data_IF_304855718140
#
_entry.id   IF_304855718140
#
_cell.length_a   1.000
_cell.length_b   1.000
_cell.length_c   1.000
_cell.angle_alpha   90.00
_cell.angle_beta   90.00
_cell.angle_gamma   90.00
#
_symmetry.space_group_name_H-M   'P 1'
#
loop_
_entity.id
_entity.type
_entity.pdbx_description
1 polymer ?
#
# COMPACT_ATOMS: atom_id res chain seq x y z
N UNK A 1 -5.20 -25.11 -28.28
CA UNK A 1 -5.41 -23.52 -28.68
C UNK A 1 -5.38 -22.84 -27.44
N UNK A 2 -4.38 -22.83 -26.53
CA UNK A 2 -4.09 -22.47 -25.13
C UNK A 2 -4.70 -20.49 -25.50
N UNK A 3 -5.73 -20.25 -24.59
CA UNK A 3 -6.72 -18.81 -24.25
C UNK A 3 -5.02 -18.08 -24.18
N UNK A 4 -4.31 -16.90 -24.96
CA UNK A 4 -3.99 -16.03 -24.64
C UNK A 4 -3.80 -15.82 -22.73
N UNK A 5 -5.18 -15.34 -22.08
CA UNK A 5 -5.12 -15.43 -20.95
C UNK A 5 -4.83 -16.60 -20.42
N UNK A 6 -4.75 -17.60 -20.63
CA UNK A 6 -4.21 -19.05 -19.91
C UNK A 6 -2.62 -18.69 -19.52
N UNK A 7 -2.19 -18.57 -21.04
CA UNK A 7 -0.54 -18.11 -21.05
C UNK A 7 -0.04 -17.12 -20.12
N UNK A 8 -0.86 -16.16 -19.93
CA UNK A 8 -0.92 -15.49 -19.00
C UNK A 8 -0.66 -15.65 -17.32
N UNK A 9 -1.62 -16.34 -16.93
CA UNK A 9 -1.82 -16.99 -16.08
C UNK A 9 -1.00 -17.86 -15.72
N UNK A 10 -0.58 -18.68 -16.73
CA UNK A 10 0.85 -19.55 -16.24
C UNK A 10 1.98 -18.95 -16.22
N UNK A 11 1.83 -18.42 -16.59
CA UNK A 11 3.62 -17.53 -16.46
C UNK A 11 3.26 -16.61 -14.99
N UNK A 12 2.37 -16.10 -14.63
CA UNK A 12 1.93 -15.54 -13.55
C UNK A 12 1.48 -16.59 -12.30
N UNK A 13 1.98 -17.64 -12.39
CA UNK A 13 2.21 -18.51 -10.98
C UNK A 13 3.10 -19.18 -11.23
N UNK A 14 3.90 -19.56 -12.10
CA UNK A 14 5.26 -19.22 -12.47
C UNK A 14 6.00 -18.32 -11.61
N UNK A 15 6.19 -16.84 -11.80
CA UNK A 15 6.18 -15.92 -10.94
C UNK A 15 6.74 -16.14 -9.73
N UNK A 16 5.00 -16.26 -9.40
CA UNK A 16 4.77 -16.34 -7.78
C UNK A 16 5.67 -17.35 -7.17
N UNK A 17 5.15 -18.63 -7.74
CA UNK A 17 6.52 -20.17 -7.05
C UNK A 17 8.16 -19.27 -7.08
N UNK A 18 8.01 -18.88 -8.21
CA UNK A 18 9.74 -17.99 -7.80
C UNK A 18 10.12 -17.21 -6.31
N UNK A 19 8.67 -16.10 -6.48
CA UNK A 19 8.56 -15.24 -5.52
C UNK A 19 9.16 -15.93 -3.90
N UNK A 20 8.10 -17.13 -3.85
CA UNK A 20 7.82 -17.94 -2.68
C UNK A 20 9.35 -18.26 -2.52
N UNK A 21 10.16 -18.73 -3.40
CA UNK A 21 11.29 -19.99 -2.91
C UNK A 21 12.30 -18.88 -2.54
N UNK A 22 12.27 -17.61 -3.50
CA UNK A 22 13.61 -16.56 -3.12
C UNK A 22 13.18 -15.83 -2.11
N UNK A 23 11.50 -15.56 -1.05
CA UNK A 23 11.33 -15.11 0.34
C UNK A 23 12.06 -16.05 1.04
N UNK A 24 11.86 -17.28 1.19
CA UNK A 24 12.44 -18.62 2.21
C UNK A 24 13.92 -18.90 1.68
N UNK A 25 14.83 -17.98 1.23
CA UNK A 25 16.11 -18.31 0.80
C UNK A 25 16.86 -16.83 0.95
N UNK A 26 15.73 -15.69 1.72
CA UNK A 26 15.62 -13.99 0.95
C UNK A 26 17.52 -13.73 2.11
N UNK A 27 17.94 -14.78 2.41
CA UNK A 27 19.18 -13.93 3.46
C UNK A 27 20.10 -14.50 2.39
N UNK A 28 20.23 -16.01 2.07
CA UNK A 28 21.29 -16.72 1.50
C UNK A 28 21.54 -15.97 -0.10
N UNK A 29 19.99 -15.38 -0.13
CA UNK A 29 20.89 -14.73 -1.96
C UNK A 29 21.47 -13.60 -2.02
N UNK A 30 22.00 -13.17 -3.22
CA UNK A 30 22.58 -11.76 -3.21
C UNK A 30 21.83 -10.92 -4.32
N UNK A 31 21.37 -9.97 -3.90
CA UNK A 31 20.71 -8.48 -4.29
C UNK A 31 19.35 -9.49 -4.34
N UNK A 32 18.93 -10.24 -3.22
CA UNK A 32 17.42 -10.98 -2.41
C UNK A 32 16.69 -9.78 -2.53
N UNK A 33 16.80 -8.23 -2.00
CA UNK A 33 15.45 -7.51 -2.32
C UNK A 33 15.38 -7.14 -3.86
N UNK A 34 16.09 -6.33 -4.67
CA UNK A 34 16.24 -6.39 -6.22
C UNK A 34 16.00 -7.22 -6.97
N UNK A 35 15.85 -8.53 -6.47
CA UNK A 35 15.63 -9.78 -7.30
C UNK A 35 14.10 -10.45 -6.98
N UNK A 36 13.56 -10.18 -5.41
CA UNK A 36 12.42 -9.97 -4.75
C UNK A 36 11.59 -8.95 -5.94
N UNK A 37 12.17 -7.90 -5.92
CA UNK A 37 11.47 -6.55 -6.64
C UNK A 37 11.31 -6.93 -8.31
N UNK A 38 12.26 -7.00 -8.53
CA UNK A 38 12.19 -7.49 -10.20
C UNK A 38 11.14 -8.88 -10.70
N UNK A 39 11.29 -9.30 -9.79
CA UNK A 39 9.85 -10.68 -10.18
C UNK A 39 9.01 -9.94 -9.91
N UNK A 40 8.77 -9.51 -8.44
CA UNK A 40 7.33 -8.66 -8.33
C UNK A 40 7.00 -7.69 -9.15
N UNK A 41 8.08 -6.71 -10.06
CA UNK A 41 7.81 -6.03 -11.21
C UNK A 41 7.17 -6.98 -12.37
N UNK A 42 7.40 -7.99 -12.62
CA UNK A 42 7.29 -8.52 -13.55
C UNK A 42 5.82 -9.70 -13.63
N UNK A 43 5.34 -9.90 -12.24
CA UNK A 43 4.18 -10.32 -11.66
C UNK A 43 3.15 -8.92 -12.06
N UNK A 44 3.61 -7.27 -11.27
CA UNK A 44 2.67 -6.22 -11.89
C UNK A 44 2.52 -6.23 -13.14
N UNK A 45 3.49 -6.60 -14.06
CA UNK A 45 3.69 -6.14 -15.43
C UNK A 45 2.08 -6.51 -15.69
N UNK A 46 2.77 -7.91 -16.04
CA UNK A 46 1.76 -9.23 -16.24
C UNK A 46 0.16 -8.75 -15.73
N UNK A 47 0.05 -8.76 -14.75
CA UNK A 47 -1.51 -8.40 -13.90
C UNK A 47 -1.63 -6.80 -14.61
N UNK A 48 -1.22 -5.72 -14.85
CA UNK A 48 -1.63 -4.84 -15.42
C UNK A 48 -1.97 -5.09 -17.14
N UNK A 49 -1.41 -5.73 -17.66
CA UNK A 49 -1.49 -6.38 -19.36
C UNK A 49 -3.31 -6.72 -19.26
N UNK A 50 -2.98 -8.22 -18.06
CA UNK A 50 -4.42 -8.80 -17.92
C UNK A 50 -5.68 -7.51 -17.14
N UNK A 51 -5.13 -7.28 -16.56
CA UNK A 51 -6.05 -5.82 -16.38
C UNK A 51 -6.40 -4.88 -17.46
N UNK A 52 -5.82 -4.39 -18.39
CA UNK A 52 -5.88 -3.40 -19.57
C UNK A 52 -7.20 -4.88 -20.52
N UNK A 53 -6.71 -5.95 -20.58
CA UNK A 53 -7.56 -6.67 -21.71
C UNK A 53 -8.48 -6.79 -20.85
N UNK A 54 -8.72 -7.26 -19.52
CA UNK A 54 -9.99 -7.41 -18.76
C UNK A 54 -10.90 -5.89 -18.22
N UNK A 55 -10.64 -4.64 -18.94
CA UNK A 55 -11.38 -4.03 -18.62
C UNK A 55 -12.89 -4.64 -18.52
N UNK A 56 -13.25 -4.38 -17.18
CA UNK A 56 -14.56 -4.63 -16.57
C UNK A 56 -14.89 -2.44 -16.65
N UNK A 57 -16.09 -2.58 -16.98
CA UNK A 57 -16.64 -1.62 -16.67
C UNK A 57 -17.46 -1.49 -15.62
N UNK A 58 -17.60 -0.22 -14.53
CA UNK A 58 -18.34 -0.42 -13.15
C UNK A 58 -18.56 1.02 -12.91
N UNK A 59 -20.56 0.88 -12.93
CA UNK A 59 -21.08 2.02 -12.62
C UNK A 59 -20.77 2.66 -11.39
N UNK A 60 -20.45 2.21 -10.38
CA UNK A 60 -19.90 1.83 -8.51
C UNK A 60 -18.82 2.49 -8.69
N UNK A 61 -18.29 3.38 -7.95
CA UNK A 61 -17.23 3.48 -7.43
C UNK A 61 -17.37 3.68 -5.52
N UNK A 62 -15.96 3.42 -5.15
CA UNK A 62 -16.16 3.79 -3.98
C UNK A 62 -16.02 4.95 -3.62
N UNK A 63 -16.90 5.56 -2.26
CA UNK A 63 -16.56 6.40 -1.60
C UNK A 63 -15.77 7.67 -0.80
N UNK A 64 -14.67 6.23 -0.38
CA UNK A 64 -13.54 6.59 0.11
C UNK A 64 -12.31 6.40 -0.89
N UNK A 65 -12.35 5.44 -1.04
CA UNK A 65 -10.66 5.30 -2.37
C UNK A 65 -11.25 5.68 -3.84
N UNK A 66 -12.47 5.97 -3.97
CA UNK A 66 -12.80 6.47 -5.43
C UNK A 66 -12.37 5.18 -6.34
N UNK A 67 -11.99 4.26 -6.39
CA UNK A 67 -11.67 3.09 -7.46
C UNK A 67 -12.85 2.62 -7.69
N UNK A 68 -13.22 1.59 -8.88
CA UNK A 68 -14.45 1.05 -9.36
C UNK A 68 -14.76 -0.23 -8.48
N UNK A 69 -16.12 -0.33 -7.90
CA UNK A 69 -16.59 -1.50 -7.29
C UNK A 69 -17.36 -2.37 -8.14
N UNK A 70 -16.53 -3.61 -8.60
CA UNK A 70 -16.85 -4.29 -9.36
C UNK A 70 -18.32 -5.42 -8.77
N UNK A 71 -19.10 -5.62 -9.82
CA UNK A 71 -20.17 -6.37 -9.49
C UNK A 71 -20.04 -7.95 -8.48
N UNK A 72 -19.19 -8.42 -8.59
CA UNK A 72 -18.61 -9.59 -7.41
C UNK A 72 -18.21 -9.09 -6.25
N UNK A 73 -17.96 -7.60 -6.31
CA UNK A 73 -17.81 -6.68 -4.62
C UNK A 73 -18.72 -7.05 -4.24
N UNK A 74 -19.42 -7.22 -2.86
CA UNK A 74 -20.23 -6.40 -1.95
C UNK A 74 -19.62 -5.66 -0.90
N UNK A 75 -20.32 -4.29 -1.81
CA UNK A 75 -20.25 -2.82 -1.10
C UNK A 75 -21.16 -2.73 0.08
N UNK A 76 -20.41 -2.13 1.37
CA UNK A 76 -20.89 -1.56 2.70
C UNK A 76 -21.87 -0.30 1.70
N UNK A 77 -23.14 -0.42 2.00
CA UNK A 77 -23.66 0.80 1.79
C UNK A 77 -24.27 1.60 3.32
N UNK A 78 -23.86 2.98 2.90
CA UNK A 78 -24.28 3.54 3.66
C UNK A 78 -24.97 5.05 3.69
N UNK A 79 -25.49 5.59 4.79
CA UNK A 79 -26.49 7.26 4.61
C UNK A 79 -28.40 6.02 4.03
N UNK A 80 -29.06 7.52 4.39
CA UNK A 80 -30.83 7.28 4.26
C UNK A 80 -30.81 6.05 3.20
N UNK A 81 -30.22 6.39 1.92
CA UNK A 81 -30.92 5.88 0.21
C UNK A 81 -29.74 5.16 0.40
N UNK A 82 -28.46 4.69 0.99
CA UNK A 82 -27.42 3.89 0.44
C UNK A 82 -26.25 4.51 -0.32
N UNK A 83 -26.26 6.10 -1.14
CA UNK A 83 -25.86 6.58 -1.89
C UNK A 83 -23.82 6.61 -1.30
N UNK A 84 -23.63 5.87 -0.33
CA UNK A 84 -21.92 6.17 0.30
C UNK A 84 -21.97 4.87 0.34
N UNK A 85 -21.12 4.42 -0.90
CA UNK A 85 -20.53 2.88 -0.89
C UNK A 85 -19.30 2.77 -0.18
N UNK A 86 -18.70 1.72 0.49
CA UNK A 86 -17.23 1.15 0.59
C UNK A 86 -17.63 0.18 0.20
N UNK A 87 -16.36 -0.29 -0.66
CA UNK A 87 -15.55 -1.31 -1.12
C UNK A 87 -15.04 -2.33 -0.18
N UNK A 88 -15.00 -3.51 -0.55
CA UNK A 88 -14.38 -4.75 0.43
C UNK A 88 -12.92 -3.84 0.75
N UNK A 89 -12.50 -3.95 -0.39
CA UNK A 89 -10.89 -3.56 -0.25
C UNK A 89 -10.74 -2.09 0.96
N UNK A 90 -11.49 -1.48 1.18
CA UNK A 90 -11.09 -0.02 1.87
C UNK A 90 -11.32 -0.70 3.60
N UNK A 91 -12.49 -1.79 3.48
CA UNK A 91 -12.73 -1.99 4.44
C UNK A 91 -11.55 -3.32 5.00
N UNK A 92 -11.08 -3.97 4.31
CA UNK A 92 -10.14 -4.69 5.14
C UNK A 92 -8.81 -3.82 5.03
N UNK A 93 -8.24 -2.24 4.70
CA UNK A 93 -7.41 -1.38 5.09
C UNK A 93 -7.97 -1.02 6.29
N UNK A 94 -9.12 -0.48 7.01
CA UNK A 94 -9.97 -0.66 7.65
C UNK A 94 -9.54 -1.40 9.19
N UNK A 95 -9.66 -2.61 8.93
CA UNK A 95 -9.97 -3.77 9.63
C UNK A 95 -8.04 -4.00 9.90
N UNK A 96 -7.13 -3.58 9.23
CA UNK A 96 -5.42 -3.62 9.80
C UNK A 96 -5.18 -2.33 10.73
N UNK A 97 -5.97 -1.68 11.08
CA UNK A 97 -5.24 -1.02 11.85
C UNK A 97 -5.90 -1.53 13.09
N UNK A 98 -4.80 -1.95 14.38
CA UNK A 98 -5.02 -2.80 15.63
C UNK A 98 -4.47 -1.80 16.82
N UNK A 99 -5.53 -1.69 17.84
CA UNK A 99 -4.54 -1.52 19.23
C UNK A 99 -3.30 -2.57 19.27
N UNK A 100 -2.10 -1.84 20.15
CA UNK A 100 -0.66 -2.76 20.41
C UNK A 100 -1.27 -4.00 21.15
N UNK A 101 -2.15 -4.42 21.91
CA UNK A 101 -2.45 -5.66 22.83
C UNK A 101 -3.03 -6.33 21.80
N UNK A 102 -4.20 -6.75 20.53
CA UNK A 102 -4.30 -7.18 19.34
C UNK A 102 -3.00 -7.41 18.72
N UNK A 103 -2.13 -6.86 18.19
CA UNK A 103 -1.17 -6.88 17.09
C UNK A 103 -0.09 -7.83 18.30
N UNK A 104 0.12 -7.50 19.20
CA UNK A 104 1.14 -8.29 20.41
C UNK A 104 0.50 -9.87 20.34
N UNK A 105 -0.41 -10.28 20.60
CA UNK A 105 -1.49 -11.38 20.52
C UNK A 105 -0.85 -12.00 18.65
N UNK A 106 -1.48 -11.11 17.73
CA UNK A 106 -1.83 -11.59 16.25
C UNK A 106 -0.10 -12.52 16.21
N UNK A 107 1.27 -11.46 16.46
CA UNK A 107 2.27 -12.00 15.90
C UNK A 107 3.17 -12.49 16.97
N UNK A 108 3.04 -13.18 18.22
CA UNK A 108 2.81 -13.87 19.52
C UNK A 108 4.10 -13.41 19.91
N UNK A 109 4.30 -11.88 20.35
CA UNK A 109 5.14 -11.27 21.09
C UNK A 109 4.84 -11.64 22.77
N UNK A 110 5.54 -12.13 23.26
CA UNK A 110 5.88 -12.71 24.83
C UNK A 110 5.66 -11.81 26.06
N UNK A 111 6.05 -10.78 25.45
CA UNK A 111 6.52 -9.06 26.78
C UNK A 111 5.76 -8.57 26.66
N UNK A 112 4.23 -8.31 27.44
CA UNK A 112 3.34 -7.54 27.19
C UNK A 112 3.88 -5.63 27.09
N UNK A 113 3.60 -4.84 25.91
CA UNK A 113 3.93 -3.90 26.18
C UNK A 113 5.16 -3.20 25.58
N UNK A 114 5.45 -3.91 24.79
CA UNK A 114 6.49 -4.20 23.83
C UNK A 114 6.77 -3.81 22.65
N UNK A 115 5.52 -3.23 22.03
CA UNK A 115 5.06 -2.58 20.88
C UNK A 115 4.80 -1.12 21.50
N UNK A 116 4.15 -0.71 22.41
CA UNK A 116 4.15 0.35 23.20
C UNK A 116 5.68 0.85 23.23
N UNK A 117 6.79 0.28 24.09
CA UNK A 117 7.69 0.44 24.04
C UNK A 117 8.24 0.98 22.47
N UNK A 118 8.17 0.31 21.74
CA UNK A 118 9.28 0.44 20.23
C UNK A 118 7.92 1.35 19.24
N UNK A 119 6.71 1.84 19.41
CA UNK A 119 6.03 2.90 19.21
C UNK A 119 7.17 4.14 19.64
N UNK A 120 7.85 4.62 20.85
CA UNK A 120 8.13 5.18 21.21
C UNK A 120 9.75 5.36 20.87
N UNK A 121 9.96 4.44 19.90
CA UNK A 121 11.66 4.44 20.06
C UNK A 121 11.51 3.78 18.30
N UNK A 122 12.46 2.69 17.71
CA UNK A 122 12.45 2.10 16.66
C UNK A 122 11.09 2.28 15.70
N UNK A 123 10.15 2.63 16.07
CA UNK A 123 8.86 3.16 14.80
C UNK A 123 8.17 4.50 15.30
N UNK A 124 9.13 4.90 15.65
CA UNK A 124 9.00 6.49 15.64
C UNK A 124 8.84 7.24 13.85
N UNK A 125 9.54 6.95 13.30
CA UNK A 125 9.52 7.41 12.08
C UNK A 125 7.74 7.24 10.99
N UNK A 126 7.48 5.66 11.41
CA UNK A 126 6.29 5.53 11.31
C UNK A 126 5.08 5.96 11.13
N UNK A 127 5.07 7.48 12.37
CA UNK A 127 4.52 7.86 12.92
C UNK A 127 3.95 9.32 11.72
N UNK A 128 4.83 9.68 10.89
CA UNK A 128 4.88 10.84 10.00
C UNK A 128 3.78 10.38 8.97
N UNK A 129 3.60 9.01 8.60
CA UNK A 129 3.12 8.47 7.68
C UNK A 129 1.73 7.39 8.18
N UNK A 130 1.16 7.52 9.15
CA UNK A 130 0.32 7.19 10.06
C UNK A 130 0.03 5.62 9.94
N UNK A 131 1.06 4.89 10.12
CA UNK A 131 1.21 3.82 9.98
C UNK A 131 0.65 3.29 11.69
N UNK A 132 1.37 4.38 12.66
CA UNK A 132 1.74 4.45 13.70
C UNK A 132 1.24 5.45 14.13
N UNK A 133 -0.14 5.39 15.40
CA UNK A 133 -0.35 7.17 15.82
C UNK A 133 -0.89 6.64 17.20
N UNK A 134 -0.35 7.47 18.81
CA UNK A 134 -1.05 7.77 19.24
C UNK A 134 -2.46 7.86 19.76
N UNK A 135 -3.08 7.33 19.71
CA UNK A 135 -4.68 7.73 20.72
C UNK A 135 -4.35 8.17 22.38
N UNK A 136 -5.54 8.79 22.83
CA UNK A 136 -5.50 9.06 24.03
C UNK A 136 -5.04 8.19 25.21
N UNK A 137 -5.45 7.19 24.97
CA UNK A 137 -5.35 5.58 25.79
C UNK A 137 -4.62 4.12 24.88
N UNK A 138 -4.53 4.36 24.42
CA UNK A 138 -3.73 3.41 23.32
C UNK A 138 -2.72 3.62 22.21
N UNK A 139 -1.79 2.56 21.93
CA UNK A 139 -1.43 3.30 20.15
C UNK A 139 -2.25 2.46 19.29
N UNK A 140 -2.52 3.00 18.23
CA UNK A 140 -2.92 2.24 16.91
C UNK A 140 -2.11 2.01 15.54
N UNK A 141 -1.56 0.67 15.75
CA UNK A 141 -0.77 0.59 14.65
C UNK A 141 -1.47 -0.47 13.45
N UNK A 142 -0.91 0.08 12.36
CA UNK A 142 -1.22 -1.37 11.07
C UNK A 142 -0.61 -2.05 10.99
N UNK A 143 -1.32 -3.28 10.75
CA UNK A 143 -0.58 -4.54 10.72
C UNK A 143 0.78 -4.61 10.23
N UNK A 144 0.83 -4.02 9.03
CA UNK A 144 1.86 -4.08 8.31
C UNK A 144 3.00 -3.71 9.15
N UNK A 145 3.00 -3.01 9.89
CA UNK A 145 4.65 -2.58 11.19
C UNK A 145 4.56 -4.19 11.84
N UNK A 146 3.68 -4.94 11.92
CA UNK A 146 3.95 -6.48 12.71
C UNK A 146 4.59 -7.01 11.59
N UNK A 147 4.77 -6.68 9.98
CA UNK A 147 5.12 -7.71 8.86
C UNK A 147 6.89 -6.77 8.81
N UNK A 148 6.98 -5.77 8.80
CA UNK A 148 7.93 -5.27 8.44
C UNK A 148 8.91 -5.47 9.64
N UNK A 149 8.42 -5.62 10.57
CA UNK A 149 9.51 -5.30 11.98
C UNK A 149 9.63 -6.50 12.74
N UNK A 150 8.65 -7.45 13.50
CA UNK A 150 8.68 -8.35 14.28
C UNK A 150 9.15 -9.84 13.20
N UNK A 151 7.99 -9.90 12.07
CA UNK A 151 8.36 -10.95 11.21
C UNK A 151 9.63 -10.94 10.80
N UNK A 152 10.59 -10.56 10.55
CA UNK A 152 12.07 -10.26 9.81
C UNK A 152 13.17 -10.43 11.06
N UNK A 153 12.42 -9.91 12.58
CA UNK A 153 13.23 -9.72 13.39
C UNK A 153 13.60 -8.27 13.85
N UNK A 154 13.20 -7.46 14.94
CA UNK A 154 13.72 -6.45 15.58
C UNK A 154 14.29 -5.11 14.95
N UNK A 155 14.47 -5.44 13.85
CA UNK A 155 15.52 -4.48 13.15
C UNK A 155 15.26 -3.07 12.77
N UNK A 156 15.61 -1.74 13.04
CA UNK A 156 15.32 -0.54 12.66
C UNK A 156 15.60 -0.42 11.46
N UNK A 157 16.44 -0.97 10.52
CA UNK A 157 16.76 -0.42 9.37
C UNK A 157 15.60 -1.04 8.69
N UNK A 158 14.96 -2.02 8.65
CA UNK A 158 13.88 -2.30 7.63
C UNK A 158 12.49 -1.42 8.03
N UNK A 159 12.68 -0.35 8.39
CA UNK A 159 11.76 0.79 9.40
C UNK A 159 12.40 2.16 8.30
N UNK A 160 13.39 2.21 8.47
CA UNK A 160 14.22 2.92 8.28
C UNK A 160 14.70 3.44 6.74
N UNK A 161 15.08 2.31 6.37
CA UNK A 161 15.53 2.42 4.88
C UNK A 161 14.38 1.34 3.83
N UNK A 162 14.34 2.44 2.81
CA UNK A 162 13.76 1.27 1.99
C UNK A 162 14.73 0.30 1.43
N UNK A 163 14.29 -0.96 0.96
CA UNK A 163 15.53 -0.98 -0.19
C UNK A 163 16.06 -0.09 -1.74
N UNK A 164 15.49 0.67 -1.82
CA UNK A 164 15.75 1.35 -3.01
C UNK A 164 16.83 2.30 -1.92
N UNK A 165 16.50 2.80 -0.82
CA UNK A 165 17.69 3.48 0.18
C UNK A 165 19.26 2.73 0.13
N UNK A 166 18.68 1.50 0.11
CA UNK A 166 19.45 0.15 0.50
C UNK A 166 20.67 0.19 -0.62
N UNK A 167 20.10 0.29 -2.31
CA UNK A 167 20.85 0.25 -3.21
C UNK A 167 21.18 1.33 -3.20
N UNK A 168 20.98 2.71 -2.77
CA UNK A 168 21.80 3.73 -3.04
C UNK A 168 22.96 4.18 -2.14
N UNK A 169 22.99 3.41 -0.87
CA UNK A 169 23.42 3.31 -0.43
C UNK A 169 25.22 2.69 -0.34
N UNK A 170 24.33 0.90 -0.60
CA UNK A 170 25.62 0.27 -1.54
C UNK A 170 26.16 0.57 -2.23
N UNK A 171 25.44 2.01 -3.50
CA UNK A 171 26.36 2.62 -4.90
C UNK A 171 27.18 3.41 -4.42
N UNK A 172 26.44 4.01 -3.29
CA UNK A 172 27.86 5.07 -2.35
C UNK A 172 29.16 4.52 -1.89
N UNK A 173 28.82 3.09 -1.29
CA UNK A 173 30.14 2.39 -0.58
C UNK A 173 30.85 1.63 -1.40
N UNK A 174 30.33 1.63 -2.63
CA UNK A 174 31.23 0.61 -4.06
C UNK A 174 31.81 2.14 -4.67
N UNK A 175 31.30 3.19 -4.91
CA UNK A 175 31.98 4.51 -5.00
C UNK A 175 33.03 4.73 -4.32
N UNK A 176 33.16 4.90 -3.02
CA UNK A 176 33.93 5.17 -2.20
C UNK A 176 35.06 4.12 -2.25
N UNK A 177 35.01 3.03 -2.35
CA UNK A 177 36.00 1.82 -2.41
C UNK A 177 36.65 1.93 -3.40
N UNK A 178 36.16 2.23 -5.13
CA UNK A 178 36.87 2.44 -6.15
C UNK A 178 37.72 3.64 -5.72
N UNK A 179 37.49 5.05 -5.43
CA UNK A 179 38.09 6.35 -5.12
C UNK A 179 39.49 6.01 -4.02
N UNK A 180 39.20 4.84 -3.32
CA UNK A 180 40.59 4.90 -2.18
C UNK A 180 41.17 3.57 -2.69
N UNK A 181 40.52 2.29 -4.47
CA UNK A 181 41.69 1.62 -4.94
C UNK A 181 42.15 2.52 -5.88
N UNK A 182 41.82 3.56 -6.63
CA UNK A 182 42.32 4.51 -7.20
C UNK A 182 43.57 5.80 -6.40
N UNK A 183 43.23 6.09 -5.18
CA UNK A 183 43.86 6.64 -4.09
C UNK A 183 45.41 5.82 -4.17
N UNK A 184 44.90 4.37 -4.06
CA UNK A 184 46.35 3.60 -3.27
C UNK A 184 46.82 2.92 -4.53
N UNK A 185 47.43 3.86 -6.15
CA UNK A 185 47.60 3.23 -6.82
C UNK A 185 49.21 3.40 -6.79
N UNK A 186 49.82 2.13 -5.77
CA UNK A 186 50.93 1.08 -7.41
C UNK A 186 50.91 -0.49 -7.74
N UNK A 187 49.71 -0.51 -7.16
CA UNK A 187 50.05 -2.57 -6.93
C UNK A 187 49.13 -2.76 -8.89
N UNK A 188 49.78 -3.37 -9.14
CA UNK A 188 49.54 -4.59 -10.48
C UNK A 188 48.32 -5.31 -10.12
N UNK A 189 47.42 -5.66 -9.37
CA UNK A 189 45.83 -6.19 -8.82
C UNK A 189 45.00 -5.34 -8.58
N UNK A 190 44.93 -3.90 -9.25
CA UNK A 190 44.43 -3.06 -8.32
C UNK A 190 43.81 -2.50 -10.01
N UNK A 191 44.06 -2.98 -10.96
CA UNK A 191 43.39 -2.97 -12.66
C UNK A 191 41.90 -3.78 -12.56
N UNK A 192 42.58 -4.90 -12.17
CA UNK A 192 41.34 -6.35 -12.34
C UNK A 192 39.88 -5.54 -11.66
N UNK A 193 40.26 -5.24 -10.17
CA UNK A 193 39.65 -4.64 -9.04
C UNK A 193 38.36 -3.65 -9.48
N UNK A 194 39.95 -2.59 -9.49
CA UNK A 194 38.71 -1.46 -10.70
C UNK A 194 38.17 -1.79 -11.61
N UNK A 195 38.29 -2.71 -12.35
CA UNK A 195 37.05 -2.58 -13.48
C UNK A 195 36.19 -3.83 -12.78
N UNK A 196 35.93 -4.98 -12.05
CA UNK A 196 35.15 -5.35 -11.25
C UNK A 196 34.45 -4.34 -10.11
N UNK A 197 34.50 -3.50 -9.71
CA UNK A 197 34.11 -2.09 -9.15
C UNK A 197 33.44 -1.34 -9.73
N UNK A 198 33.50 -1.26 -11.07
CA UNK A 198 33.03 -0.06 -12.49
C UNK A 198 31.95 -0.89 -12.73
N UNK A 199 32.38 -2.11 -13.46
CA UNK A 199 31.01 -3.24 -13.72
C UNK A 199 29.93 -3.19 -12.61
N UNK A 200 30.30 -3.39 -11.39
CA UNK A 200 29.08 -3.63 -10.24
C UNK A 200 28.32 -1.80 -10.05
N UNK A 201 29.56 -0.73 -10.06
CA UNK A 201 28.36 0.59 -9.76
C UNK A 201 27.65 0.30 -11.23
N UNK A 202 28.04 0.42 -12.06
CA UNK A 202 27.60 0.34 -13.67
C UNK A 202 26.35 0.13 -13.44
N UNK A 203 26.34 -1.31 -13.16
CA UNK A 203 24.57 -2.89 -12.77
C UNK A 203 23.72 -1.76 -11.39
N UNK A 204 24.70 -1.53 -10.73
CA UNK A 204 24.00 -1.17 -9.84
C UNK A 204 23.39 0.58 -9.67
N UNK A 205 23.86 1.29 -10.42
CA UNK A 205 23.92 2.65 -11.17
C UNK A 205 22.23 2.56 -11.94
N UNK A 206 22.34 1.57 -13.04
CA UNK A 206 21.53 1.02 -13.69
C UNK A 206 19.84 0.60 -12.82
N UNK A 207 20.23 -0.21 -12.00
CA UNK A 207 19.15 -0.26 -11.41
C UNK A 207 18.11 0.58 -10.49
N UNK A 208 18.87 1.53 -9.86
CA UNK A 208 19.01 2.63 -8.99
C UNK A 208 18.29 3.80 -10.29
N UNK A 209 18.56 3.85 -11.37
CA UNK A 209 17.98 4.86 -12.00
C UNK A 209 16.90 4.22 -13.02
N UNK A 210 16.43 2.72 -13.10
CA UNK A 210 15.15 2.16 -13.23
C UNK A 210 14.23 2.46 -12.51
N UNK A 211 14.60 2.46 -11.14
CA UNK A 211 13.67 2.78 -9.94
C UNK A 211 13.28 4.05 -9.65
N UNK A 212 14.20 5.24 -9.66
CA UNK A 212 13.76 6.52 -9.75
C UNK A 212 13.37 7.10 -11.07
N UNK A 213 13.50 6.61 -12.30
CA UNK A 213 12.80 6.98 -13.91
C UNK A 213 11.57 6.98 -13.97
N UNK A 214 11.07 5.92 -12.70
CA UNK A 214 9.81 5.84 -12.76
C UNK A 214 9.23 5.21 -14.12
N UNK A 215 9.63 4.20 -14.19
CA UNK A 215 9.38 3.69 -15.42
C UNK A 215 8.72 2.54 -14.93
N UNK A 216 8.49 2.07 -13.88
CA UNK A 216 7.92 1.18 -13.19
C UNK A 216 6.15 1.99 -12.70
N UNK A 217 5.27 1.95 -13.05
CA UNK A 217 3.89 2.24 -11.87
C UNK A 217 4.08 1.43 -10.85
N UNK A 218 4.36 1.83 -9.78
CA UNK A 218 4.14 1.01 -8.15
C UNK A 218 2.65 1.21 -7.86
N UNK A 219 2.59 -0.27 -7.13
CA UNK A 219 1.31 -0.77 -6.80
C UNK A 219 1.34 -0.27 -5.45
N UNK A 220 -0.09 0.46 -4.85
CA UNK A 220 -0.44 0.26 -3.48
C UNK A 220 -0.49 -1.12 -2.86
N UNK A 221 0.22 -1.51 -2.24
CA UNK A 221 -0.01 -2.90 -1.24
C UNK A 221 -1.11 -3.24 -0.92
N UNK A 222 -1.96 -2.03 -0.43
CA UNK A 222 -3.44 -2.33 0.32
C UNK A 222 -4.79 -2.27 -0.89
N UNK A 223 -4.78 -1.42 -1.30
CA UNK A 223 -5.78 -1.31 -2.76
C UNK A 223 -5.64 -1.85 -4.47
N UNK A 224 -3.80 -2.27 -4.56
CA UNK A 224 -3.94 -2.60 -5.74
C UNK A 224 -3.96 -1.67 -6.95
N UNK A 225 -4.34 -0.58 -6.45
CA UNK A 225 -4.39 0.70 -7.42
C UNK A 225 -2.64 0.95 -7.61
N UNK A 226 -2.71 1.44 -8.97
CA UNK A 226 -1.40 1.79 -9.57
C UNK A 226 -1.10 3.31 -9.10
N UNK A 227 -0.03 3.74 -8.51
CA UNK A 227 0.08 5.16 -7.84
C UNK A 227 0.98 5.65 -8.94
N UNK A 228 0.19 6.80 -9.50
CA UNK A 228 0.73 7.66 -11.06
C UNK A 228 1.01 8.77 -10.38
N UNK A 229 0.60 8.85 -8.87
CA UNK A 229 1.75 10.10 -8.86
C UNK A 229 3.11 10.57 -8.78
N UNK A 230 3.72 11.81 -9.48
CA UNK A 230 4.71 12.12 -9.72
C UNK A 230 5.70 12.63 -8.29
N UNK A 231 6.49 11.51 -8.22
CA UNK A 231 7.28 11.28 -6.80
C UNK A 231 7.42 9.97 -6.66
N UNK A 232 8.68 9.83 -5.24
CA UNK A 232 8.81 8.41 -4.98
C UNK A 232 7.82 8.08 -3.73
N UNK A 233 6.64 6.86 -4.55
CA UNK A 233 5.99 6.48 -3.11
C UNK A 233 6.79 6.32 -1.47
N UNK A 234 6.14 6.35 -0.98
CA UNK A 234 6.13 5.94 0.59
C UNK A 234 6.60 4.63 0.90
N UNK A 235 7.91 3.97 0.45
CA UNK A 235 8.54 2.60 1.02
C UNK A 235 8.69 2.15 1.67
N UNK A 236 8.02 1.48 2.61
CA UNK A 236 8.90 0.69 3.71
C UNK A 236 9.42 -1.05 3.68
N UNK A 237 10.45 -1.04 3.81
CA UNK A 237 11.02 -2.62 2.87
C UNK A 237 10.68 -2.49 1.29
N UNK A 238 9.82 -3.19 1.43
CA UNK A 238 8.74 -3.76 -0.11
C UNK A 238 7.29 -2.63 -0.45
N UNK A 239 6.91 -2.68 0.92
CA UNK A 239 5.55 -2.11 1.12
C UNK A 239 5.44 -0.73 0.40
N UNK A 240 4.36 -0.45 -0.21
CA UNK A 240 4.02 0.94 -0.89
C UNK A 240 2.71 1.15 -0.04
N UNK A 241 2.46 2.41 0.12
CA UNK A 241 0.79 3.06 0.10
C UNK A 241 0.44 4.03 -0.21
N UNK A 242 -0.80 3.83 -0.92
CA UNK A 242 -1.56 5.34 -1.64
C UNK A 242 -1.45 6.06 -0.78
N UNK A 243 -1.95 7.68 -0.96
CA UNK A 243 -2.38 9.03 -0.56
C UNK A 243 -3.89 8.60 0.44
N UNK A 244 -4.59 7.86 -0.62
CA UNK A 244 -5.86 7.20 -0.45
C UNK A 244 -6.06 6.36 0.46
N UNK A 245 -5.05 5.26 0.74
CA UNK A 245 -4.99 4.36 1.52
C UNK A 245 -4.77 4.68 3.17
N UNK A 246 -3.38 5.88 2.82
CA UNK A 246 -2.82 6.57 4.19
C UNK A 246 -4.42 7.25 4.74
N UNK A 247 -5.00 8.49 4.26
CA UNK A 247 -6.49 8.82 4.87
C UNK A 247 -7.13 7.90 5.34
N UNK A 248 -7.47 6.71 4.58
CA UNK A 248 -8.47 5.74 4.94
C UNK A 248 -7.70 4.96 6.95
N UNK A 249 -6.47 4.81 6.51
CA UNK A 249 -6.06 4.41 7.52
C UNK A 249 -6.08 5.58 9.62
N UNK A 250 -5.31 6.39 8.73
CA UNK A 250 -5.69 7.42 9.56
C UNK A 250 -7.21 8.13 10.47
N UNK A 251 -8.25 7.35 9.44
CA UNK A 251 -9.53 7.85 9.93
C UNK A 251 -10.07 6.75 10.79
N UNK A 252 -8.86 5.97 11.12
CA UNK A 252 -9.96 4.73 11.95
C UNK A 252 -9.20 5.21 13.25
N UNK A 253 -10.60 5.32 14.45
CA UNK A 253 -9.98 5.59 15.56
C UNK A 253 -11.12 4.81 17.17
N UNK A 254 -10.27 5.35 18.14
CA UNK A 254 -11.55 5.18 19.15
C UNK A 254 -12.42 4.97 19.64
N UNK A 255 -13.29 4.46 20.34
CA UNK A 255 -14.47 5.55 20.59
C UNK A 255 -15.15 7.85 20.99
N UNK A 256 -13.50 7.03 21.88
CA UNK A 256 -13.25 8.45 23.20
C UNK A 256 -12.56 9.33 22.00
N UNK A 257 -11.98 9.02 20.79
CA UNK A 257 -11.39 9.93 20.57
C UNK A 257 -12.44 10.28 18.80
N UNK A 258 -13.16 9.70 18.79
CA UNK A 258 -14.56 10.29 18.05
C UNK A 258 -15.01 10.93 18.72
N UNK A 259 -15.45 11.01 19.93
CA UNK A 259 -16.08 11.67 20.52
C UNK A 259 -15.87 12.91 21.12
N UNK A 260 -14.56 13.03 20.86
CA UNK A 260 -14.08 14.28 20.91
C UNK A 260 -14.03 14.91 19.99
N UNK A 261 -13.39 14.23 18.57
CA UNK A 261 -12.98 14.91 17.42
C UNK A 261 -14.22 15.91 16.52
N UNK A 262 -15.97 15.10 17.20
CA UNK A 262 -17.25 15.08 16.32
C UNK A 262 -17.94 16.04 17.31
N UNK A 263 -17.30 16.51 18.76
CA UNK A 263 -18.26 16.97 19.24
C UNK A 263 -19.20 16.62 20.49
N UNK A 264 -19.31 15.62 20.53
CA UNK A 264 -20.14 14.40 21.08
C UNK A 264 -19.50 14.48 22.94
N UNK A 265 -21.00 13.81 23.69
CA UNK A 265 -20.86 13.94 25.12
C UNK A 265 -19.65 12.19 25.24
N UNK A 266 -19.79 12.65 26.50
CA UNK A 266 -18.44 11.17 26.55
C UNK A 266 -19.29 10.66 27.27
N UNK A 267 -18.84 9.36 26.44
CA UNK A 267 -19.50 7.58 26.32
C UNK A 267 -21.03 7.44 25.52
N UNK A 268 -21.38 7.94 24.82
CA UNK A 268 -22.33 7.95 23.83
C UNK A 268 -21.74 7.39 22.81
N UNK A 269 -20.85 7.00 22.32
CA UNK A 269 -20.94 5.65 21.92
C UNK A 269 -21.11 4.74 22.27
N UNK A 270 -20.41 4.87 23.06
CA UNK A 270 -20.34 3.17 24.32
C UNK A 270 -21.48 3.04 24.90
N UNK A 271 -22.57 3.42 25.11
CA UNK A 271 -24.15 3.41 25.46
C UNK A 271 -25.04 3.04 24.12
N UNK A 272 -24.61 3.99 23.58
CA UNK A 272 -25.57 3.50 22.07
C UNK A 272 -24.79 2.15 21.42
N UNK A 273 -23.20 1.99 21.43
CA UNK A 273 -23.39 0.85 21.68
C UNK A 273 -23.34 -0.48 22.29
N UNK A 274 -24.10 -0.34 23.50
CA UNK A 274 -24.42 -1.47 24.41
C UNK A 274 -26.28 -1.46 23.90
N UNK A 275 -26.51 -0.39 23.62
CA UNK A 275 -28.19 -0.69 22.80
C UNK A 275 -28.41 -0.97 22.02
N UNK A 276 -26.98 -1.97 21.16
CA UNK A 276 -27.79 -2.50 19.28
C UNK A 276 -27.17 -1.46 18.45
N UNK A 277 -27.14 -0.24 18.67
CA UNK A 277 -27.48 0.21 17.26
C UNK A 277 -26.33 0.57 16.49
N UNK A 278 -25.18 0.03 16.90
CA UNK A 278 -23.65 -0.40 16.21
C UNK A 278 -23.97 -1.68 15.58
N UNK A 279 -24.66 -2.32 15.44
CA UNK A 279 -24.77 -4.04 15.50
C UNK A 279 -24.99 -3.77 13.70
N UNK A 280 -25.15 -3.46 12.77
CA UNK A 280 -24.76 -3.09 11.20
C UNK A 280 -23.35 -2.46 10.99
N UNK A 281 -22.81 -1.96 11.77
CA UNK A 281 -21.58 -1.68 11.57
C UNK A 281 -20.13 -2.58 11.93
N UNK A 282 -21.03 -3.36 12.87
CA UNK A 282 -19.99 -4.57 13.66
C UNK A 282 -19.97 -5.69 12.40
N UNK A 283 -21.13 -5.66 11.95
CA UNK A 283 -21.23 -6.71 10.71
C UNK A 283 -20.59 -6.43 9.45
N UNK A 284 -20.11 -5.38 8.91
CA UNK A 284 -20.01 -4.29 7.99
C UNK A 284 -17.84 -3.92 8.52
N UNK A 285 -17.89 -4.62 9.50
CA UNK A 285 -16.22 -4.54 10.27
C UNK A 285 -16.34 -2.74 10.58
N UNK A 286 -16.63 -1.96 10.53
CA UNK A 286 -16.18 -0.62 10.41
C UNK A 286 -16.42 -0.06 12.03
N UNK A 287 -16.87 -0.91 13.01
CA UNK A 287 -16.75 -0.79 14.33
C UNK A 287 -16.75 -2.15 14.88
N UNK A 288 -15.51 -2.53 15.20
CA UNK A 288 -14.72 -3.47 15.93
C UNK A 288 -14.14 -3.52 17.67
N UNK A 289 -14.10 -4.66 17.77
CA UNK A 289 -13.40 -4.46 19.55
C UNK A 289 -11.99 -5.24 18.64
N UNK A 290 -10.61 -4.24 19.52
CA UNK A 290 -9.22 -4.44 18.80
C UNK A 290 -8.88 -4.91 20.71
N UNK A 291 -8.29 -5.94 21.17
CA UNK A 291 -8.19 -6.12 22.51
C UNK A 291 -9.37 -5.78 23.46
N UNK A 292 -9.28 -4.67 24.29
CA UNK A 292 -9.98 -3.97 25.17
C UNK A 292 -11.06 -2.45 24.60
N UNK A 293 -10.49 -2.42 23.57
CA UNK A 293 -10.71 -0.91 23.09
C UNK A 293 -11.44 -0.97 21.98
N UNK A 294 -13.07 -0.01 21.70
CA UNK A 294 -13.67 -0.14 20.44
C UNK A 294 -13.24 0.61 19.28
N UNK A 295 -12.90 -0.03 17.94
CA UNK A 295 -11.61 0.82 17.23
C UNK A 295 -13.12 1.19 16.09
N UNK A 296 -13.46 2.72 15.49
CA UNK A 296 -14.22 2.64 14.09
C UNK A 296 -13.45 3.66 13.11
N UNK A 297 -13.91 3.93 12.26
CA UNK A 297 -13.53 4.71 11.22
C UNK A 297 -14.70 5.56 11.22
N UNK A 298 -13.74 6.99 10.90
CA UNK A 298 -15.00 8.17 10.87
C UNK A 298 -15.92 8.32 10.28
N UNK A 299 -15.98 7.52 9.11
CA UNK A 299 -17.23 7.02 8.75
C UNK A 299 -18.75 7.08 9.29
N UNK A 300 -18.53 5.98 10.16
CA UNK A 300 -19.52 5.46 11.51
C UNK A 300 -19.74 6.78 12.04
N UNK A 301 -19.36 7.28 12.27
CA UNK A 301 -19.83 8.87 13.15
C UNK A 301 -20.50 9.77 12.57
N UNK A 302 -20.26 9.98 11.37
CA UNK A 302 -20.90 10.87 10.09
C UNK A 302 -21.84 10.03 9.85
N UNK A 303 -22.16 8.65 9.45
CA UNK A 303 -23.70 8.36 9.22
C UNK A 303 -24.60 8.39 10.12
N UNK A 304 -23.83 8.02 11.57
CA UNK A 304 -25.01 8.09 12.44
C UNK A 304 -25.28 9.20 13.57
N UNK A 305 -24.50 9.98 13.34
CA UNK A 305 -24.41 11.37 14.45
C UNK A 305 -24.50 12.26 13.84
N UNK A 306 -24.44 12.23 12.48
CA UNK A 306 -24.23 13.65 11.23
C UNK A 306 -24.76 13.40 10.35
N UNK A 307 -24.86 14.10 9.13
CA UNK A 307 -25.49 13.99 7.62
C UNK A 307 -23.98 13.27 7.30
N UNK A 308 -23.79 12.15 6.52
CA UNK A 308 -22.97 11.55 5.22
C UNK A 308 -23.48 12.35 3.91
N UNK A 309 -22.37 13.52 3.53
CA UNK A 309 -22.14 14.42 2.27
C UNK A 309 -21.89 12.78 1.33
N UNK A 310 -22.65 12.41 0.49
CA UNK A 310 -22.38 11.70 -0.68
C UNK A 310 -21.37 13.47 -1.28
N UNK A 311 -20.04 12.99 -1.59
CA UNK A 311 -19.03 14.10 -2.33
C UNK A 311 -20.31 14.52 -3.72
N UNK A 312 -20.62 15.74 -3.92
CA UNK A 312 -21.59 15.98 -4.59
C UNK A 312 -21.38 15.47 -5.75
N UNK A 313 -22.26 15.40 -6.62
CA UNK A 313 -22.40 15.68 -8.25
C UNK A 313 -21.75 16.89 -9.32
N UNK A 314 -20.60 16.75 -8.87
CA UNK A 314 -19.49 17.22 -9.81
C UNK A 314 -20.25 16.61 -11.28
N UNK A 315 -20.95 17.17 -12.06
CA UNK A 315 -21.53 17.19 -13.51
C UNK A 315 -20.13 16.23 -14.01
N UNK A 316 -20.48 14.97 -14.04
CA UNK A 316 -20.06 14.10 -15.37
C UNK A 316 -19.56 15.57 -16.78
N UNK A 317 -18.23 16.06 -17.10
CA UNK A 317 -18.19 16.75 -18.22
C UNK A 317 -18.47 15.27 -18.63
N UNK A 318 -19.86 15.74 -19.77
CA UNK A 318 -20.35 14.99 -20.42
C UNK A 318 -18.65 15.09 -21.60
N UNK A 319 -18.20 13.10 -21.19
CA UNK A 319 -17.20 13.05 -22.53
C UNK A 319 -17.99 13.48 -23.73
N UNK A 320 -17.67 14.28 -24.13
CA UNK A 320 -17.93 15.27 -25.47
C UNK A 320 -17.02 14.51 -26.29
N UNK A 321 -16.70 13.80 -26.90
CA UNK A 321 -15.69 13.14 -27.63
C UNK A 321 -15.18 14.28 -28.47
N UNK A 322 -13.83 14.95 -28.42
CA UNK A 322 -13.61 16.27 -28.82
C UNK A 322 -14.30 16.17 -30.50
N UNK A 323 -14.36 16.76 -30.98
CA UNK A 323 -15.38 16.99 -32.21
C UNK A 323 -13.68 16.47 -33.64
N UNK A 324 -12.09 16.86 -33.25
CA UNK A 324 -11.14 16.42 -33.94
C UNK A 324 -11.46 14.65 -33.54
N UNK A 325 -11.48 14.42 -32.63
CA UNK A 325 -11.57 12.80 -32.10
C UNK A 325 -12.61 12.06 -33.39
N UNK A 326 -13.67 12.66 -33.15
CA UNK A 326 -15.23 12.19 -33.81
C UNK A 326 -14.71 12.19 -35.27
N UNK A 327 -14.04 13.48 -35.84
CA UNK A 327 -13.90 13.44 -37.41
C UNK A 327 -12.88 12.84 -37.25
N UNK A 328 -11.59 12.65 -36.88
CA UNK A 328 -10.45 11.57 -36.96
C UNK A 328 -10.73 10.09 -37.10
N UNK A 329 -11.89 9.63 -36.15
CA UNK A 329 -12.42 8.42 -36.48
C UNK A 329 -13.43 8.24 -37.32
N UNK A 330 -14.12 8.83 -38.01
CA UNK A 330 -14.91 8.77 -39.12
C UNK A 330 -13.87 9.25 -40.28
N UNK A 331 -13.05 10.12 -40.49
CA UNK A 331 -11.76 9.73 -41.61
C UNK A 331 -11.08 8.58 -41.47
N UNK A 332 -10.73 7.65 -40.63
CA UNK A 332 -9.90 6.47 -40.25
C UNK A 332 -11.15 5.02 -41.10
N UNK A 333 -12.47 5.74 -40.59
CA UNK A 333 -13.76 4.64 -40.85
C UNK A 333 -13.73 4.75 -42.18
N UNK A 334 -13.63 5.95 -42.88
CA UNK A 334 -14.07 6.24 -44.56
C UNK A 334 -13.03 5.55 -45.26
N UNK A 335 -11.58 5.50 -44.88
CA UNK A 335 -10.38 4.86 -45.89
C UNK A 335 -10.48 3.59 -45.72
N UNK A 336 -11.07 3.05 -44.77
CA UNK A 336 -11.50 1.72 -44.64
C UNK A 336 -12.32 1.12 -45.16
N UNK A 337 -13.38 1.79 -45.71
CA UNK A 337 -14.67 1.39 -46.50
C UNK A 337 -14.81 1.99 -48.21
N UNK A 338 -13.41 2.09 -48.34
CA UNK A 338 -13.26 2.45 -50.05
C UNK A 338 -11.75 1.46 -50.32
#
# INVERSE_FOLDING_TARGET
MTSIIGDYNNRQEELKKTLELMLEHFEMLPDAPYQVFRIEAEIRDYELRKERLNRKFSYLSCNLCKQPIYDEDTPVTLGSNGHFQICPRCIKTINQVKGTTELEEQFGITSPGTLKQDCNGPLQPLQEVGLVRKSEKCWLVHEIVGVIFYRVGRKKHNVMNSWIDELINQLEVLRKQKKLLEDLRPFPESHSQLFSLEAQIQDLQTKVDRVQGGRLPYRCSQCGVWLKELGKPTFFGTYTICSKCKEIVTNVMTTSEAEKKHGLPLGTIRRDNARGLFDRYKESGLFRLSGNIWLLHDVVVLDKYKELKSAESSHSPKNDISADLLQRSASIFNRLNK
#
